data_IF_079326387718
#
_entry.id   IF_079326387718
#
_cell.length_a   1.000
_cell.length_b   1.000
_cell.length_c   1.000
_cell.angle_alpha   90.00
_cell.angle_beta   90.00
_cell.angle_gamma   90.00
#
_symmetry.space_group_name_H-M   'P 1'
#
loop_
_entity.id
_entity.type
_entity.pdbx_description
1 polymer ?
#
# COMPACT_ATOMS: atom_id res chain seq x y z
N UNK A 1 -12.27 23.18 -37.48
CA UNK A 1 -11.28 22.82 -37.24
C UNK A 1 -9.66 22.55 -37.59
N UNK A 2 -8.88 22.88 -37.01
CA UNK A 2 -7.49 22.75 -38.02
C UNK A 2 -7.36 21.73 -39.01
N UNK A 3 -6.27 21.86 -39.96
CA UNK A 3 -6.11 21.03 -41.04
C UNK A 3 -5.38 19.77 -39.74
N UNK A 4 -4.80 19.73 -39.11
CA UNK A 4 -3.93 19.22 -37.72
C UNK A 4 -5.58 17.88 -37.46
N UNK A 5 -6.52 18.45 -36.74
CA UNK A 5 -7.39 18.41 -36.13
C UNK A 5 -8.26 16.86 -36.99
N UNK A 6 -7.99 17.47 -38.21
CA UNK A 6 -8.61 16.62 -39.14
C UNK A 6 -7.51 15.01 -39.10
N UNK A 7 -6.49 15.61 -39.64
CA UNK A 7 -5.37 14.50 -39.71
C UNK A 7 -5.20 13.63 -38.21
N UNK A 8 -5.41 14.35 -37.07
CA UNK A 8 -5.38 13.35 -35.78
C UNK A 8 -6.93 12.20 -36.10
N UNK A 9 -8.28 12.64 -36.19
CA UNK A 9 -9.25 11.99 -36.28
C UNK A 9 -9.34 10.65 -37.57
N UNK A 10 -8.15 11.13 -38.28
CA UNK A 10 -8.01 9.57 -39.24
C UNK A 10 -6.94 9.06 -38.85
N UNK A 11 -6.79 8.49 -37.50
CA UNK A 11 -5.78 8.08 -37.25
C UNK A 11 -6.42 6.93 -36.11
N UNK A 12 -6.32 5.80 -36.69
CA UNK A 12 -6.86 4.43 -35.58
C UNK A 12 -6.49 4.50 -34.96
N UNK A 13 -7.02 4.11 -33.06
CA UNK A 13 -6.44 3.44 -31.90
C UNK A 13 -7.57 3.56 -31.09
N UNK A 14 -7.57 2.70 -29.89
CA UNK A 14 -8.48 2.51 -28.87
C UNK A 14 -7.43 2.77 -27.38
N UNK A 15 -8.69 3.61 -26.57
CA UNK A 15 -8.29 3.89 -25.48
C UNK A 15 -8.58 3.20 -24.65
N UNK A 16 -7.98 2.46 -23.82
CA UNK A 16 -8.52 1.21 -22.57
C UNK A 16 -7.80 1.64 -21.37
N UNK A 17 -8.49 1.17 -20.26
CA UNK A 17 -8.02 1.78 -18.48
C UNK A 17 -7.77 0.04 -18.19
N UNK A 18 -7.03 -0.08 -17.38
CA UNK A 18 -6.63 -0.72 -16.34
C UNK A 18 -7.13 -0.53 -15.00
N UNK A 19 -8.35 -1.86 -14.60
CA UNK A 19 -8.68 -1.26 -12.93
C UNK A 19 -7.87 -0.65 -11.99
N UNK A 20 -6.27 -0.76 -11.98
CA UNK A 20 -5.84 0.18 -11.11
C UNK A 20 -5.88 1.15 -10.88
N UNK A 21 -5.70 1.95 -12.74
CA UNK A 21 -5.84 3.29 -12.90
C UNK A 21 -7.12 4.13 -12.41
N UNK A 22 -8.56 3.27 -12.83
CA UNK A 22 -9.64 3.31 -12.38
C UNK A 22 -9.53 3.42 -10.53
N UNK A 23 -9.05 2.50 -9.97
CA UNK A 23 -8.68 2.12 -8.33
C UNK A 23 -8.28 3.45 -8.01
N UNK A 24 -7.19 3.73 -8.61
CA UNK A 24 -6.02 4.85 -7.84
C UNK A 24 -6.70 6.91 -7.91
N UNK A 25 -7.24 6.59 -9.10
CA UNK A 25 -8.77 7.62 -9.61
C UNK A 25 -10.00 8.02 -8.33
N UNK A 26 -10.46 6.63 -8.10
CA UNK A 26 -11.87 6.34 -6.79
C UNK A 26 -10.81 7.07 -5.53
N UNK A 27 -9.45 6.17 -5.28
CA UNK A 27 -8.74 6.46 -3.94
C UNK A 27 -8.30 7.73 -3.71
N UNK A 28 -7.94 8.62 -4.65
CA UNK A 28 -7.54 9.96 -4.19
C UNK A 28 -8.42 11.34 -4.14
N UNK A 29 -9.54 10.93 -5.32
CA UNK A 29 -11.19 11.52 -5.12
C UNK A 29 -11.68 11.41 -3.77
N UNK A 30 -11.19 10.44 -3.16
CA UNK A 30 -12.48 10.29 -1.80
C UNK A 30 -11.17 10.08 -0.45
N UNK A 31 -10.35 10.96 -0.38
CA UNK A 31 -9.43 11.03 0.79
C UNK A 31 -9.89 12.62 1.45
N UNK A 32 -10.14 13.23 0.87
CA UNK A 32 -10.54 14.76 1.84
C UNK A 32 -12.34 14.67 1.91
N UNK A 33 -12.69 13.54 1.72
CA UNK A 33 -14.48 13.87 2.45
C UNK A 33 -14.75 13.52 3.44
N UNK A 34 -15.48 14.19 4.21
CA UNK A 34 -15.84 14.42 5.76
C UNK A 34 -16.35 13.02 6.06
N UNK A 35 -16.00 12.19 7.36
CA UNK A 35 -16.69 11.61 7.51
C UNK A 35 -16.22 10.06 6.86
N UNK A 36 -15.60 10.23 6.19
CA UNK A 36 -15.21 8.90 5.95
C UNK A 36 -13.40 8.80 6.10
N UNK A 37 -13.39 7.97 7.08
CA UNK A 37 -12.05 7.45 7.37
C UNK A 37 -10.76 6.98 6.49
N UNK A 38 -11.06 5.89 5.93
CA UNK A 38 -10.15 4.62 5.37
C UNK A 38 -11.09 3.97 4.14
N UNK A 39 -10.98 3.97 3.20
CA UNK A 39 -11.25 2.02 2.40
C UNK A 39 -10.29 1.55 3.28
N UNK A 40 -11.41 0.06 3.64
CA UNK A 40 -10.34 -0.69 3.78
C UNK A 40 -9.23 -1.52 3.40
N UNK A 41 -7.69 -1.78 4.10
CA UNK A 41 -6.86 -2.13 3.49
C UNK A 41 -5.61 -1.07 3.65
N UNK A 42 -5.62 0.29 4.13
CA UNK A 42 -5.11 1.65 4.50
C UNK A 42 -5.00 2.23 2.94
N UNK A 43 -5.85 2.11 2.67
CA UNK A 43 -5.63 3.55 1.35
C UNK A 43 -5.40 4.55 1.33
N UNK A 44 -5.82 5.03 2.69
CA UNK A 44 -5.38 6.81 2.63
C UNK A 44 -4.00 6.77 3.85
N UNK A 45 -3.60 5.47 4.26
CA UNK A 45 -2.39 5.34 4.81
C UNK A 45 -1.24 5.91 4.04
N UNK A 46 -0.78 7.00 3.68
CA UNK A 46 0.45 7.09 2.99
C UNK A 46 0.37 7.04 1.34
N UNK A 47 -0.69 7.00 1.09
CA UNK A 47 -1.06 6.81 -1.05
C UNK A 47 0.07 7.04 -1.22
N UNK A 48 0.95 7.86 -0.88
CA UNK A 48 1.86 9.09 -2.23
C UNK A 48 3.09 7.72 -2.47
N UNK A 49 3.69 6.60 -1.04
CA UNK A 49 4.69 5.79 -0.62
C UNK A 49 3.73 4.48 -1.26
N UNK A 50 2.77 4.20 -1.10
CA UNK A 50 2.72 2.97 -0.92
C UNK A 50 2.01 2.36 -2.69
N UNK A 51 1.60 4.06 -3.55
CA UNK A 51 1.00 3.83 -5.36
C UNK A 51 2.69 3.33 -5.97
N UNK A 52 3.91 3.63 -5.48
CA UNK A 52 4.85 3.06 -5.91
C UNK A 52 5.47 1.48 -6.54
N UNK A 53 4.90 0.98 -5.19
CA UNK A 53 5.72 -0.27 -4.93
C UNK A 53 5.12 -1.47 -4.83
N UNK A 54 3.45 -1.69 -4.93
CA UNK A 54 2.76 -2.98 -4.34
C UNK A 54 1.53 -3.17 -6.04
N UNK A 55 1.51 -4.31 -6.39
CA UNK A 55 0.45 -4.76 -6.88
C UNK A 55 -0.99 -5.11 -5.68
N UNK A 56 -0.71 -4.68 -4.49
CA UNK A 56 -2.26 -4.77 -3.68
C UNK A 56 -2.47 -3.18 -3.66
N UNK A 57 -2.55 -2.45 -4.07
CA UNK A 57 -3.22 -1.14 -4.29
C UNK A 57 -4.85 -1.29 -3.98
N UNK A 58 -5.15 -2.13 -4.23
CA UNK A 58 -6.46 -2.30 -4.33
C UNK A 58 -7.56 -2.96 -3.12
N UNK A 59 -7.29 -3.13 -2.11
CA UNK A 59 -7.51 -3.79 -1.11
C UNK A 59 -8.42 -2.60 -0.76
N UNK A 60 -9.88 -3.14 -1.20
CA UNK A 60 -11.35 -2.07 -0.40
C UNK A 60 -11.74 -1.36 -1.60
N UNK A 61 -10.84 -1.49 -2.58
CA UNK A 61 -11.29 -0.56 -3.93
C UNK A 61 -11.84 -1.78 -5.29
N UNK A 62 -12.89 -2.13 -5.51
CA UNK A 62 -13.23 -3.05 -6.54
C UNK A 62 -13.62 -2.66 -7.72
N UNK A 63 -13.36 -2.81 -8.81
CA UNK A 63 -13.48 -1.93 -10.36
C UNK A 63 -13.79 -3.01 -11.35
N UNK A 64 -15.19 -3.38 -11.73
CA UNK A 64 -15.38 -3.95 -13.20
C UNK A 64 -15.56 -2.12 -14.45
N UNK A 65 -13.99 -2.92 -15.43
CA UNK A 65 -14.04 -1.70 -16.38
C UNK A 65 -14.28 -2.29 -17.43
N UNK A 66 -15.68 -2.02 -18.17
CA UNK A 66 -15.95 -2.20 -19.93
C UNK A 66 -15.02 -1.04 -20.62
N UNK A 67 -15.70 -1.04 -21.61
CA UNK A 67 -15.30 -0.07 -22.79
C UNK A 67 -15.96 0.96 -22.72
N UNK A 68 -17.28 1.39 -22.04
CA UNK A 68 -17.65 3.04 -22.11
C UNK A 68 -18.24 3.04 -20.60
N UNK A 69 -18.47 2.23 -19.90
CA UNK A 69 -19.35 1.56 -18.61
C UNK A 69 -17.94 0.95 -17.57
N UNK A 70 -18.77 1.22 -16.20
CA UNK A 70 -17.24 0.94 -14.83
C UNK A 70 -18.79 0.99 -14.10
N UNK A 71 -17.93 -0.11 -12.73
CA UNK A 71 -19.06 -0.89 -12.07
C UNK A 71 -17.91 -0.63 -10.63
N UNK A 72 -18.23 0.19 -9.42
CA UNK A 72 -17.31 0.35 -8.31
C UNK A 72 -17.99 -0.13 -7.21
N UNK A 73 -17.15 -1.05 -6.46
CA UNK A 73 -17.21 -1.71 -5.22
C UNK A 73 -16.56 -1.41 -4.20
N UNK A 74 -16.72 -0.06 -2.96
CA UNK A 74 -16.13 -0.25 -1.86
C UNK A 74 -16.76 -0.47 -0.45
N UNK A 75 -15.20 -1.03 -0.17
CA UNK A 75 -15.59 -1.28 1.78
C UNK A 75 -14.34 0.02 2.44
N UNK A 76 -15.16 0.86 3.53
CA UNK A 76 -15.11 1.73 3.57
C UNK A 76 -15.46 2.29 5.45
N UNK A 77 -14.38 2.90 6.38
CA UNK A 77 -13.97 2.88 7.53
C UNK A 77 -15.30 4.08 7.83
N UNK A 78 -15.77 4.53 8.35
CA UNK A 78 -16.92 5.82 8.34
C UNK A 78 -16.36 6.35 10.23
N UNK A 79 -16.03 7.44 10.00
CA UNK A 79 -16.51 8.16 11.62
C UNK A 79 -17.73 7.92 12.03
N UNK A 80 -17.37 7.60 13.56
CA UNK A 80 -18.30 7.85 14.37
C UNK A 80 -19.50 8.63 14.46
N UNK A 81 -20.88 9.06 14.38
CA UNK A 81 -21.74 10.28 14.43
C UNK A 81 -21.80 10.85 13.55
N UNK A 82 -21.30 10.35 12.23
CA UNK A 82 -21.71 10.69 11.27
C UNK A 82 -22.99 10.36 10.23
N UNK A 83 -23.52 10.92 9.49
CA UNK A 83 -24.73 10.13 8.69
C UNK A 83 -24.08 9.64 7.73
N UNK A 84 -24.17 8.27 7.77
CA UNK A 84 -23.68 7.40 6.58
C UNK A 84 -24.43 7.47 5.16
N UNK A 85 -25.91 7.83 5.21
CA UNK A 85 -26.47 7.57 4.16
C UNK A 85 -25.99 9.42 3.58
N UNK A 86 -25.99 10.36 3.77
CA UNK A 86 -25.12 11.67 3.45
C UNK A 86 -23.78 11.70 3.25
N UNK A 87 -23.07 10.55 3.87
CA UNK A 87 -21.79 10.14 3.36
C UNK A 87 -21.88 9.41 2.11
N UNK A 88 -22.86 8.48 1.82
CA UNK A 88 -23.08 7.59 0.55
C UNK A 88 -23.24 8.40 -0.39
N UNK A 89 -23.94 9.53 -0.57
CA UNK A 89 -24.44 10.19 -1.40
C UNK A 89 -23.10 11.07 -2.04
N UNK A 90 -22.35 11.37 -1.26
CA UNK A 90 -21.16 12.20 -1.57
C UNK A 90 -19.92 11.71 -1.86
N UNK A 91 -20.14 10.67 -1.74
CA UNK A 91 -19.05 9.21 -2.11
C UNK A 91 -19.27 8.75 -3.88
N UNK A 92 -20.75 8.52 -4.14
CA UNK A 92 -21.46 8.80 -5.40
C UNK A 92 -20.99 9.82 -6.66
N UNK A 93 -21.21 11.04 -5.96
CA UNK A 93 -21.43 12.60 -6.57
C UNK A 93 -19.92 12.51 -7.24
N UNK A 94 -18.83 12.33 -6.18
CA UNK A 94 -16.93 12.24 -6.24
C UNK A 94 -17.19 11.53 -7.23
N UNK A 95 -17.39 10.05 -6.88
CA UNK A 95 -16.65 8.89 -7.49
C UNK A 95 -16.95 9.25 -9.47
N UNK A 96 -18.47 9.63 -9.62
CA UNK A 96 -19.10 9.51 -10.81
C UNK A 96 -18.30 11.07 -11.65
N UNK A 97 -18.22 11.87 -10.50
CA UNK A 97 -17.52 13.44 -11.25
C UNK A 97 -15.97 13.31 -11.65
N UNK A 98 -15.29 12.17 -10.97
CA UNK A 98 -13.96 12.20 -11.15
C UNK A 98 -13.89 11.25 -12.39
N UNK A 99 -14.35 10.11 -12.31
CA UNK A 99 -14.25 9.19 -13.43
C UNK A 99 -14.42 9.65 -14.87
N UNK A 100 -15.56 10.31 -14.92
CA UNK A 100 -15.88 10.65 -16.22
C UNK A 100 -15.38 12.30 -16.60
N UNK A 101 -15.18 12.86 -16.01
CA UNK A 101 -14.45 13.96 -15.83
C UNK A 101 -12.50 13.46 -16.44
N UNK A 102 -12.05 12.47 -15.96
CA UNK A 102 -10.88 11.89 -16.07
C UNK A 102 -10.39 10.85 -17.72
N UNK A 103 -12.04 9.96 -17.42
CA UNK A 103 -11.76 8.93 -18.59
C UNK A 103 -12.53 8.83 -19.50
N UNK A 104 -14.31 9.73 -19.74
CA UNK A 104 -15.31 9.89 -20.55
C UNK A 104 -15.88 8.57 -20.06
N UNK A 105 -15.45 7.65 -19.24
CA UNK A 105 -16.84 6.22 -18.86
C UNK A 105 -18.09 6.94 -18.17
N UNK A 106 -18.74 5.98 -17.98
CA UNK A 106 -20.35 5.89 -17.34
C UNK A 106 -20.52 5.56 -16.35
N UNK A 107 -20.20 5.78 -15.41
CA UNK A 107 -20.74 4.83 -13.85
C UNK A 107 -21.74 4.52 -14.00
N UNK A 108 -21.59 3.36 -13.92
CA UNK A 108 -23.15 2.57 -13.62
C UNK A 108 -23.81 2.21 -12.30
N UNK A 109 -22.85 1.65 -12.00
CA UNK A 109 -23.36 1.34 -10.39
C UNK A 109 -21.94 1.52 -9.24
N UNK A 110 -22.41 2.20 -8.35
CA UNK A 110 -21.28 2.44 -7.12
C UNK A 110 -21.92 1.70 -5.76
N UNK A 111 -21.44 0.85 -5.36
CA UNK A 111 -21.94 0.08 -4.36
C UNK A 111 -20.82 0.34 -2.58
N UNK A 112 -21.54 0.78 -1.77
CA UNK A 112 -20.22 0.85 -0.70
C UNK A 112 -20.59 0.08 0.65
N UNK A 113 -19.76 -0.84 1.22
CA UNK A 113 -19.62 -1.61 2.67
C UNK A 113 -19.02 -0.87 3.70
N UNK A 114 -20.14 -0.79 4.51
CA UNK A 114 -19.59 0.31 5.60
C UNK A 114 -18.68 -1.12 6.48
N UNK A 115 -17.40 -1.58 6.82
CA UNK A 115 -17.20 -2.37 7.26
C UNK A 115 -16.69 -2.19 8.31
N UNK A 116 -16.41 -1.34 8.79
CA UNK A 116 -16.09 -0.31 10.09
C UNK A 116 -16.44 1.19 10.59
N UNK A 117 -16.41 1.50 12.16
CA UNK A 117 -16.83 2.69 12.51
C UNK A 117 -15.56 3.06 13.49
N UNK A 118 -15.23 3.87 13.41
CA UNK A 118 -14.03 4.67 14.76
C UNK A 118 -14.22 5.79 14.62
N UNK A 119 -14.02 6.24 16.19
CA UNK A 119 -13.76 7.53 16.32
C UNK A 119 -12.23 7.93 15.57
N UNK A 120 -12.36 9.59 14.84
CA UNK A 120 -11.44 9.77 14.47
C UNK A 120 -9.72 9.89 15.17
N UNK A 121 -9.76 9.56 16.33
CA UNK A 121 -8.34 9.59 17.49
C UNK A 121 -8.51 8.05 17.39
N UNK A 122 -9.16 7.13 16.82
CA UNK A 122 -9.10 5.75 17.34
C UNK A 122 -8.27 5.13 15.58
N UNK A 123 -8.78 6.06 14.60
CA UNK A 123 -8.53 5.76 13.45
C UNK A 123 -6.58 6.26 13.56
N UNK A 124 -6.38 7.94 13.79
CA UNK A 124 -5.26 8.08 14.08
C UNK A 124 -4.56 7.20 15.15
N UNK A 125 -4.67 6.91 16.11
CA UNK A 125 -3.77 5.50 16.73
C UNK A 125 -3.39 4.23 15.79
N UNK A 126 -4.46 3.98 15.40
CA UNK A 126 -4.00 2.57 14.58
C UNK A 126 -3.17 2.96 13.38
N UNK A 127 -3.14 4.19 13.12
CA UNK A 127 -2.30 4.64 12.02
C UNK A 127 -0.57 4.69 12.28
N UNK A 128 -0.51 5.50 13.62
CA UNK A 128 0.94 5.58 14.28
C UNK A 128 1.00 4.16 14.20
N UNK A 129 0.11 3.04 15.20
CA UNK A 129 0.67 2.12 16.05
C UNK A 129 1.34 1.21 14.37
N UNK A 130 1.03 1.24 13.53
CA UNK A 130 1.51 0.02 12.73
C UNK A 130 2.65 0.84 11.70
N UNK A 131 2.56 2.11 12.07
CA UNK A 131 4.42 2.83 11.28
C UNK A 131 5.31 2.76 12.65
N UNK A 132 4.96 2.89 14.08
CA UNK A 132 5.75 2.32 14.84
C UNK A 132 6.07 0.84 14.83
N UNK A 133 5.37 -0.06 14.54
CA UNK A 133 5.98 -1.54 14.28
C UNK A 133 6.43 -2.30 13.57
N UNK A 134 6.36 -1.00 12.63
CA UNK A 134 6.94 -1.53 11.28
C UNK A 134 8.63 -0.87 11.62
N UNK A 135 9.26 0.09 12.15
CA UNK A 135 10.01 1.00 12.25
C UNK A 135 10.90 0.25 13.14
N UNK A 136 10.00 -0.14 14.91
CA UNK A 136 10.65 -1.17 15.59
C UNK A 136 11.06 -2.71 15.13
N UNK A 137 10.28 -3.16 14.10
CA UNK A 137 11.01 -4.49 13.95
C UNK A 137 12.24 -4.36 12.93
N UNK A 138 12.41 -3.22 12.06
CA UNK A 138 13.76 -2.80 11.50
C UNK A 138 14.90 -2.28 12.19
N UNK A 139 14.58 -1.64 13.68
CA UNK A 139 15.65 -1.68 14.43
C UNK A 139 15.93 -2.74 15.30
N UNK A 140 15.26 -3.32 15.69
CA UNK A 140 15.24 -4.69 16.45
C UNK A 140 16.18 -6.05 15.46
N UNK A 141 15.63 -6.11 14.18
CA UNK A 141 16.53 -6.86 13.26
C UNK A 141 17.48 -6.39 12.85
N UNK A 142 18.45 -4.93 13.25
CA UNK A 142 19.83 -4.66 13.17
C UNK A 142 20.42 -4.85 14.29
N UNK A 143 19.97 -4.54 15.17
CA UNK A 143 20.53 -4.48 16.57
C UNK A 143 20.83 -6.50 16.72
N UNK A 144 20.45 -7.09 15.93
CA UNK A 144 20.22 -8.63 16.28
C UNK A 144 21.26 -9.30 15.55
N UNK A 145 20.87 -9.09 14.21
CA UNK A 145 22.57 -9.00 13.62
C UNK A 145 23.35 -8.44 13.59
N UNK A 146 23.70 -7.36 14.30
CA UNK A 146 25.20 -7.19 14.82
C UNK A 146 26.10 -8.15 15.94
N UNK A 147 24.89 -8.11 17.17
CA UNK A 147 25.15 -9.12 17.71
C UNK A 147 26.09 -9.95 18.16
N UNK A 148 24.75 -10.82 16.88
CA UNK A 148 24.95 -12.11 16.67
C UNK A 148 26.43 -12.51 16.05
N UNK A 149 26.44 -11.73 14.81
CA UNK A 149 28.01 -11.67 13.81
C UNK A 149 29.19 -11.51 14.74
N UNK A 150 29.16 -10.46 15.55
CA UNK A 150 30.25 -10.31 16.82
C UNK A 150 30.62 -11.30 17.25
N UNK A 151 28.93 -12.15 17.95
CA UNK A 151 30.08 -13.15 18.81
C UNK A 151 29.89 -14.66 17.94
N UNK A 152 29.76 -14.67 16.63
CA UNK A 152 30.20 -15.76 16.09
C UNK A 152 31.42 -15.45 15.36
N UNK A 153 31.72 -14.36 15.06
CA UNK A 153 32.92 -14.05 14.97
C UNK A 153 34.35 -13.94 16.35
N UNK A 154 33.97 -13.86 17.33
CA UNK A 154 35.02 -13.66 18.46
C UNK A 154 34.57 -15.15 18.81
N UNK A 155 33.64 -16.17 18.85
CA UNK A 155 33.48 -17.42 19.00
C UNK A 155 34.80 -18.61 17.62
N UNK A 156 34.78 -17.80 17.02
CA UNK A 156 35.37 -18.52 15.68
C UNK A 156 37.01 -18.18 15.93
N UNK A 157 37.50 -17.00 16.40
CA UNK A 157 38.93 -16.83 16.38
C UNK A 157 39.77 -17.53 17.80
N UNK A 158 38.79 -17.43 18.93
CA UNK A 158 38.94 -18.28 20.13
C UNK A 158 39.35 -19.95 19.74
N UNK A 159 38.02 -20.72 18.75
CA UNK A 159 38.17 -21.89 18.83
C UNK A 159 39.36 -22.39 17.59
N UNK A 160 40.03 -21.28 16.78
CA UNK A 160 41.08 -21.30 16.10
C UNK A 160 42.63 -20.97 16.81
N UNK A 161 42.63 -20.29 17.57
CA UNK A 161 43.65 -20.37 18.68
C UNK A 161 44.37 -21.28 19.88
N UNK A 162 42.90 -21.71 20.22
CA UNK A 162 42.90 -23.16 21.30
C UNK A 162 43.33 -24.25 19.96
N UNK A 163 42.89 -24.33 18.53
CA UNK A 163 43.76 -25.43 17.85
C UNK A 163 44.66 -25.19 17.82
N UNK A 164 45.46 -24.16 17.38
CA UNK A 164 47.23 -23.68 17.32
C UNK A 164 47.71 -24.37 18.30
N UNK A 165 47.44 -24.42 19.56
CA UNK A 165 47.96 -24.51 20.50
C UNK A 165 47.99 -26.04 21.42
N UNK A 166 47.05 -26.60 20.80
CA UNK A 166 47.12 -28.21 20.57
C UNK A 166 47.94 -29.08 19.70
N UNK A 167 48.11 -28.27 18.71
CA UNK A 167 49.09 -28.48 17.69
C UNK A 167 50.01 -28.52 17.76
N UNK A 168 50.42 -27.25 18.62
CA UNK A 168 52.09 -27.57 18.90
C UNK A 168 52.36 -28.00 19.97
N UNK A 169 51.97 -28.28 20.52
CA UNK A 169 51.73 -29.26 21.98
C UNK A 169 52.14 -30.40 21.29
N UNK A 170 51.14 -30.95 20.31
CA UNK A 170 51.46 -32.46 19.95
C UNK A 170 53.31 -32.47 18.61
N UNK A 171 53.48 -31.60 18.42
CA UNK A 171 54.72 -31.80 17.66
C UNK A 171 55.80 -31.89 17.88
N UNK A 172 55.72 -31.72 19.64
CA UNK A 172 56.87 -31.47 20.67
C UNK A 172 57.25 -32.99 21.25
N UNK A 173 55.98 -34.09 21.34
CA UNK A 173 55.83 -35.24 21.95
C UNK A 173 56.11 -36.06 20.88
N UNK A 174 56.60 -35.79 19.92
CA UNK A 174 57.25 -36.69 18.30
C UNK A 174 58.31 -36.68 18.13
N UNK A 175 59.14 -35.76 18.30
CA UNK A 175 60.17 -35.24 18.19
C UNK A 175 61.64 -35.97 19.39
N UNK A 176 61.20 -37.01 20.35
CA UNK A 176 62.23 -38.14 20.98
C UNK A 176 62.06 -39.13 20.59
#
# INVERSE_FOLDING_TARGET
>A
MSKVEKKVEEVKGELTYEDKVIQKIIGLSLENIPGLLAIDGGFFSNLAEKLINTDNVASGVNVEVGKEQVAVDLNVIVEYQKNVPELYKKIKEVVVSEISKMTDLEVVEVNVDVVDIKTKEQHEADSVSLQDRVTGVVESTSEFTSDKFESAKQGLSDGFSSAKEKVSEGVEAVSE
#
